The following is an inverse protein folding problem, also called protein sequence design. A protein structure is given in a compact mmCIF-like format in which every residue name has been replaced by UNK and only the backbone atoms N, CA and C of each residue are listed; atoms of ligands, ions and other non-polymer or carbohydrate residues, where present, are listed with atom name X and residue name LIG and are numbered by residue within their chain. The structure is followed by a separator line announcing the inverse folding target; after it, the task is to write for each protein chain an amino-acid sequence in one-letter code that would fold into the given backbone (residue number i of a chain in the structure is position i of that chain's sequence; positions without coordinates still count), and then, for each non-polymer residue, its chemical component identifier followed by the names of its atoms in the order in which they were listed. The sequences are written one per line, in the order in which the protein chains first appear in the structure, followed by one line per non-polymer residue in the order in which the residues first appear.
data_IF_496767752795
#
_entry.id   IF_496767752795
#
_cell.length_a   1.000
_cell.length_b   1.000
_cell.length_c   1.000
_cell.angle_alpha   90.00
_cell.angle_beta   90.00
_cell.angle_gamma   90.00
#
_symmetry.space_group_name_H-M   'P 1'
#
loop_
_entity.id
_entity.type
_entity.pdbx_description
1 polymer ?
#
# COMPACT_ATOMS: atom_id res chain seq x y z
N UNK A 1 0.06 22.15 31.01
CA UNK A 1 -1.41 23.72 30.80
C UNK A 1 -0.95 24.88 31.37
N UNK A 2 -0.46 25.62 31.60
CA UNK A 2 -0.90 26.96 32.05
C UNK A 2 0.38 27.91 31.52
N UNK A 3 -0.67 28.49 30.44
CA UNK A 3 -0.18 30.03 29.45
C UNK A 3 -0.25 31.07 30.50
N UNK A 4 1.34 31.37 31.12
CA UNK A 4 1.40 32.95 31.59
C UNK A 4 1.20 33.87 30.22
N UNK A 5 -0.42 34.37 30.15
CA UNK A 5 -0.29 35.72 29.89
C UNK A 5 0.37 36.94 29.91
N UNK A 6 1.52 37.35 29.91
CA UNK A 6 2.01 38.54 30.22
C UNK A 6 1.88 39.35 29.31
N UNK A 7 1.19 40.26 29.78
CA UNK A 7 0.51 41.67 29.02
C UNK A 7 1.81 42.14 28.84
N UNK A 8 2.47 42.48 27.59
CA UNK A 8 2.94 43.67 26.49
C UNK A 8 2.13 45.29 27.04
N UNK A 9 2.49 45.76 27.56
CA UNK A 9 2.06 46.63 27.66
C UNK A 9 2.91 47.32 26.95
N UNK A 10 3.07 47.94 25.60
CA UNK A 10 3.99 48.53 25.11
C UNK A 10 3.59 49.91 25.50
N UNK A 11 4.73 50.46 25.91
CA UNK A 11 4.67 51.70 26.90
C UNK A 11 4.07 52.84 25.73
N UNK A 12 2.81 53.14 25.27
CA UNK A 12 2.76 54.49 24.49
C UNK A 12 2.99 56.19 25.14
N UNK A 13 4.63 56.46 24.41
CA UNK A 13 5.07 57.45 24.51
C UNK A 13 3.69 58.89 23.91
N UNK A 14 3.77 60.13 25.10
CA UNK A 14 3.15 60.74 24.40
C UNK A 14 2.75 61.40 23.21
N UNK A 15 3.39 60.79 22.61
CA UNK A 15 3.74 61.12 20.60
C UNK A 15 3.05 59.49 20.28
N UNK A 16 2.48 58.48 21.09
CA UNK A 16 1.87 57.39 19.91
C UNK A 16 2.54 56.41 19.03
N UNK A 17 3.62 56.78 19.34
CA UNK A 17 4.37 55.81 18.28
C UNK A 17 4.77 53.90 18.84
N UNK A 18 3.76 53.28 17.42
CA UNK A 18 3.46 51.71 18.18
C UNK A 18 4.95 51.53 17.86
N UNK A 19 5.45 50.31 19.08
CA UNK A 19 6.95 50.08 18.84
C UNK A 19 6.56 48.90 18.66
N UNK A 20 6.96 48.26 16.99
CA UNK A 20 7.06 47.17 16.27
C UNK A 20 8.34 46.36 16.38
N UNK A 21 7.85 44.96 16.77
CA UNK A 21 9.30 43.73 17.22
C UNK A 21 10.28 43.77 15.61
N UNK A 22 11.28 44.54 15.88
CA UNK A 22 11.94 44.32 14.19
C UNK A 22 12.83 45.21 14.47
N UNK A 23 13.33 46.09 13.11
CA UNK A 23 14.74 46.90 12.61
C UNK A 23 13.41 48.11 12.24
N UNK A 24 13.35 48.94 13.57
CA UNK A 24 12.64 50.46 13.56
C UNK A 24 13.47 50.94 13.73
N UNK A 25 13.45 52.32 13.31
CA UNK A 25 14.00 53.73 13.98
C UNK A 25 14.18 53.41 15.58
N UNK A 26 15.31 54.33 16.00
CA UNK A 26 15.08 53.92 17.34
C UNK A 26 14.74 55.40 18.22
N UNK A 27 13.63 54.57 19.03
CA UNK A 27 12.81 55.30 19.29
C UNK A 27 13.00 56.76 19.97
N UNK A 28 13.74 56.39 21.24
CA UNK A 28 14.52 57.95 21.81
C UNK A 28 15.09 59.02 20.19
N UNK A 29 15.70 58.39 19.25
CA UNK A 29 16.02 59.13 18.39
C UNK A 29 14.53 59.91 17.35
N UNK A 30 13.53 59.50 17.74
CA UNK A 30 12.42 59.58 17.02
C UNK A 30 12.19 60.30 17.54
N UNK A 31 11.92 60.43 18.81
CA UNK A 31 11.38 61.22 19.57
C UNK A 31 11.98 62.85 19.98
N UNK A 32 13.07 62.50 19.81
CA UNK A 32 14.03 63.89 20.29
C UNK A 32 14.20 64.85 19.05
N UNK A 33 13.86 64.03 18.07
CA UNK A 33 13.47 64.88 16.15
C UNK A 33 12.28 65.29 16.45
N UNK A 34 11.43 64.67 17.11
CA UNK A 34 9.80 64.76 16.98
C UNK A 34 9.77 66.33 18.08
N UNK A 35 10.29 66.27 19.21
CA UNK A 35 10.55 67.52 19.73
C UNK A 35 11.29 68.35 19.18
N UNK A 36 12.46 68.15 19.19
CA UNK A 36 12.54 69.95 18.32
C UNK A 36 12.19 70.39 17.18
N UNK A 37 11.06 69.70 16.20
CA UNK A 37 10.20 69.72 14.96
C UNK A 37 9.08 70.38 15.68
N UNK A 38 8.86 69.90 17.29
CA UNK A 38 7.61 71.07 18.21
C UNK A 38 8.21 72.00 18.63
N UNK A 39 9.20 72.31 19.10
CA UNK A 39 9.36 73.42 19.66
C UNK A 39 9.45 74.43 18.77
N UNK A 40 10.85 74.20 17.40
CA UNK A 40 10.44 75.11 16.32
C UNK A 40 8.78 75.47 16.26
N UNK A 41 7.79 74.46 15.24
CA UNK A 41 6.62 75.05 15.00
C UNK A 41 6.09 76.00 16.47
N UNK A 42 6.52 75.64 17.63
CA UNK A 42 5.47 76.01 18.45
C UNK A 42 6.49 77.74 18.64
N UNK A 43 7.97 77.90 18.08
CA UNK A 43 8.87 79.25 18.42
C UNK A 43 8.33 79.75 16.70
N UNK A 44 7.68 79.71 16.12
CA UNK A 44 6.94 80.10 14.65
C UNK A 44 6.04 80.25 15.04
N UNK A 45 4.87 79.63 15.81
CA UNK A 45 3.60 80.34 16.13
C UNK A 45 3.67 81.12 17.01
N UNK A 46 4.32 81.25 17.90
CA UNK A 46 4.23 82.53 18.79
C UNK A 46 5.18 83.83 18.33
N UNK A 47 5.76 83.52 17.37
CA UNK A 47 6.61 84.92 16.46
C UNK A 47 5.35 85.17 15.46
N UNK A 48 4.70 84.20 14.87
CA UNK A 48 3.09 84.98 14.02
C UNK A 48 2.11 85.63 15.03
N UNK A 49 2.25 85.15 15.98
CA UNK A 49 0.84 85.35 17.02
C UNK A 49 1.95 87.19 17.95
N UNK A 50 3.13 86.76 17.80
CA UNK A 50 3.29 88.63 18.02
C UNK A 50 3.25 89.47 17.18
N UNK A 51 3.82 88.64 15.80
CA UNK A 51 3.45 89.72 14.70
C UNK A 51 2.18 90.15 13.99
N UNK A 52 1.17 89.29 14.62
CA UNK A 52 -0.27 89.83 14.67
C UNK A 52 -0.62 90.83 15.83
N UNK A 53 -0.46 90.92 17.01
CA UNK A 53 -0.56 91.93 17.76
C UNK A 53 0.01 93.08 17.43
N UNK A 54 1.60 93.26 16.91
CA UNK A 54 1.74 94.33 16.10
C UNK A 54 1.22 94.55 15.55
N UNK A 55 0.76 94.10 14.59
CA UNK A 55 -0.09 94.45 13.01
C UNK A 55 -1.49 95.12 13.51
N UNK A 56 -2.11 94.68 14.58
CA UNK A 56 -2.98 95.07 15.20
C UNK A 56 -2.97 96.42 15.69
N UNK A 57 -1.76 96.82 16.81
CA UNK A 57 -1.17 97.58 17.55
C UNK A 57 -1.17 99.07 16.23
N UNK A 58 -0.95 98.77 15.40
CA UNK A 58 -0.13 99.43 14.28
C UNK A 58 -1.37 100.33 13.38
N UNK A 59 -2.08 99.13 13.00
CA UNK A 59 -3.86 99.78 12.28
C UNK A 59 -4.39 100.56 13.48
N UNK A 60 -4.67 100.27 14.79
CA UNK A 60 -5.22 101.15 16.21
C UNK A 60 -4.57 102.64 15.75
N UNK A 61 -3.06 102.83 15.95
CA UNK A 61 -2.26 104.11 15.80
C UNK A 61 -2.57 104.45 14.54
N UNK A 62 -2.69 103.78 13.46
CA UNK A 62 -2.72 104.64 12.19
C UNK A 62 -4.32 104.97 11.79
N UNK A 63 -5.36 104.32 12.81
CA UNK A 63 -6.81 105.05 12.62
C UNK A 63 -6.90 106.51 13.74
N UNK A 64 -6.19 106.24 14.67
CA UNK A 64 -6.35 107.42 15.70
C UNK A 64 -5.45 108.81 14.90
N UNK A 65 -4.02 108.57 14.11
CA UNK A 65 -3.56 109.56 13.25
C UNK A 65 -4.50 109.80 12.10
N UNK A 66 -5.30 109.05 11.76
CA UNK A 66 -6.14 109.53 10.51
C UNK A 66 -7.33 110.24 11.33
N UNK A 67 -7.63 109.52 12.13
CA UNK A 67 -9.19 110.90 13.45
C UNK A 67 -8.32 112.28 13.45
N UNK A 68 -7.03 112.42 13.90
CA UNK A 68 -6.32 113.62 14.35
C UNK A 68 -5.86 114.36 13.21
N UNK A 69 -5.40 113.73 11.48
CA UNK A 69 -5.44 114.55 10.23
C UNK A 69 -7.51 114.75 9.93
N UNK A 70 -8.10 114.14 9.93
CA UNK A 70 -9.53 114.57 9.93
C UNK A 70 -10.62 115.54 9.94
N UNK A 71 -9.63 115.62 11.84
CA UNK A 71 -9.98 116.59 12.34
C UNK A 71 -9.65 118.08 12.10
N UNK A 72 -8.78 118.25 11.96
CA UNK A 72 -7.80 119.40 10.86
C UNK A 72 -8.87 119.56 10.51
N UNK A 73 -9.01 121.11 10.13
CA UNK A 73 -9.73 122.50 9.51
C UNK A 73 -9.31 122.06 7.41
N UNK A 74 -9.39 121.64 6.88
CA UNK A 74 -9.06 121.85 5.17
C UNK A 74 -8.02 122.79 5.07
N UNK A 75 -6.86 122.69 5.11
CA UNK A 75 -5.59 123.78 5.11
C UNK A 75 -5.40 123.96 3.56
N UNK A 76 -6.46 125.33 2.83
CA UNK A 76 -5.83 125.36 1.37
C UNK A 76 -5.31 126.67 1.25
N UNK A 77 -3.98 127.00 2.75
CA UNK A 77 -3.51 127.87 2.61
C UNK A 77 -3.16 129.13 1.51
N UNK A 78 -4.77 129.44 1.08
CA UNK A 78 -4.40 130.90 -0.33
C UNK A 78 -4.79 131.91 0.36
N UNK A 79 -4.63 131.82 1.62
CA UNK A 79 -3.88 133.09 2.52
C UNK A 79 -2.95 133.50 2.29
N UNK A 80 -1.86 132.73 2.13
CA UNK A 80 -0.26 132.59 2.12
C UNK A 80 0.20 132.98 0.99
N UNK A 81 -0.48 132.83 -0.12
CA UNK A 81 -0.01 133.14 -1.74
C UNK A 81 0.27 132.11 -2.75
N UNK A 82 0.16 132.17 -4.05
CA UNK A 82 0.10 131.19 -4.89
C UNK A 82 1.29 130.14 -4.69
N UNK A 83 2.90 130.44 -4.35
CA UNK A 83 3.96 129.44 -3.43
C UNK A 83 3.53 128.63 -3.17
N UNK A 84 2.87 128.83 -1.58
CA UNK A 84 2.40 128.43 -0.74
C UNK A 84 1.37 127.01 -0.98
N UNK A 85 0.25 128.00 -2.05
CA UNK A 85 -0.42 126.62 -3.03
C UNK A 85 0.15 125.89 -3.50
N UNK A 86 1.07 125.82 -4.58
CA UNK A 86 1.91 124.56 -5.34
C UNK A 86 2.83 124.21 -4.25
N UNK A 87 3.06 124.65 -3.05
CA UNK A 87 3.65 123.53 -2.12
C UNK A 87 3.17 122.76 -1.79
N UNK A 88 1.63 123.27 -1.24
CA UNK A 88 0.44 122.03 -0.40
C UNK A 88 0.13 120.99 -1.84
N UNK A 89 0.09 121.81 -3.11
CA UNK A 89 -0.11 120.54 -4.19
C UNK A 89 0.50 119.83 -4.24
N UNK A 90 2.06 119.86 -4.15
CA UNK A 90 3.35 119.19 -4.55
C UNK A 90 2.89 118.34 -3.00
N UNK A 91 2.80 118.57 -1.77
CA UNK A 91 3.28 117.70 -1.19
C UNK A 91 1.86 116.35 -0.87
N UNK A 92 0.75 117.07 -1.22
CA UNK A 92 -0.33 116.03 -1.44
C UNK A 92 0.10 114.79 -1.97
N UNK A 93 0.23 115.35 -3.51
CA UNK A 93 1.30 114.51 -4.80
C UNK A 93 2.10 113.19 -4.25
N UNK A 94 2.86 113.95 -3.19
CA UNK A 94 4.04 113.39 -2.44
C UNK A 94 3.51 112.25 -1.99
N UNK A 95 2.56 112.50 -0.43
CA UNK A 95 1.87 112.04 0.37
C UNK A 95 1.23 110.61 -0.42
N UNK A 96 0.63 111.30 -1.65
CA UNK A 96 -0.21 110.41 -2.59
C UNK A 96 0.85 109.08 -3.09
N UNK A 97 1.73 109.77 -3.56
CA UNK A 97 2.79 108.50 -4.23
C UNK A 97 3.36 107.82 -2.85
N UNK A 98 3.69 108.39 -2.01
CA UNK A 98 4.44 107.66 -0.80
C UNK A 98 3.13 106.28 -0.13
N UNK A 99 2.21 106.77 -0.21
CA UNK A 99 1.20 105.97 0.46
C UNK A 99 0.92 104.84 -0.88
N UNK A 100 1.13 105.04 -1.87
CA UNK A 100 1.16 103.51 -2.98
C UNK A 100 2.11 102.91 -3.10
N UNK A 101 3.32 103.56 -3.05
CA UNK A 101 4.92 102.77 -3.05
C UNK A 101 4.54 102.34 -1.64
N UNK A 102 4.15 102.92 -0.71
CA UNK A 102 4.30 101.53 0.69
C UNK A 102 3.03 100.30 0.33
N UNK A 103 2.04 100.74 -0.03
CA UNK A 103 1.18 99.62 0.02
C UNK A 103 2.05 98.40 -1.74
N UNK A 104 2.12 98.95 -2.63
CA UNK A 104 2.47 98.16 -3.17
C UNK A 104 3.97 97.53 -2.87
N UNK A 105 4.92 97.82 -1.80
CA UNK A 105 5.71 96.83 -1.42
C UNK A 105 5.25 96.23 -0.14
N UNK A 106 4.25 96.31 0.61
CA UNK A 106 3.39 95.39 1.31
C UNK A 106 2.83 94.55 0.61
N UNK A 107 2.22 94.73 -0.68
CA UNK A 107 1.58 93.51 -1.13
C UNK A 107 3.03 92.56 -1.93
N UNK A 108 3.86 93.22 -2.52
CA UNK A 108 5.19 92.34 -3.16
C UNK A 108 5.58 91.44 -1.69
N UNK A 109 6.13 91.98 -0.69
CA UNK A 109 6.40 91.43 0.27
C UNK A 109 5.46 90.09 1.03
N UNK A 110 4.07 90.60 1.16
CA UNK A 110 3.48 89.49 1.16
C UNK A 110 3.45 88.35 -0.08
N UNK A 111 3.37 88.76 -1.24
CA UNK A 111 3.11 87.76 -2.48
C UNK A 111 4.70 86.93 -2.20
N UNK A 112 6.06 87.20 -1.99
CA UNK A 112 7.25 87.06 -1.47
C UNK A 112 7.05 85.76 -0.50
N UNK A 113 6.17 85.90 0.50
CA UNK A 113 5.99 85.13 1.72
C UNK A 113 5.26 84.25 1.56
N UNK A 114 4.39 84.47 0.88
CA UNK A 114 3.36 83.03 0.06
C UNK A 114 4.41 82.70 -0.76
N UNK A 115 5.17 82.87 -1.66
CA UNK A 115 5.57 81.70 -2.38
C UNK A 115 6.64 81.21 -1.73
N UNK A 116 7.13 81.79 -1.41
CA UNK A 116 8.54 81.48 0.05
C UNK A 116 7.80 80.04 0.91
N UNK A 117 6.68 80.64 1.54
CA UNK A 117 5.50 79.20 2.46
C UNK A 117 5.14 78.00 1.16
N UNK A 118 4.77 78.57 -0.18
CA UNK A 118 4.25 77.98 -0.94
C UNK A 118 5.55 76.47 -1.25
N UNK A 119 6.34 77.04 -2.04
CA UNK A 119 7.84 76.19 -2.20
C UNK A 119 8.09 75.37 -0.84
N UNK A 120 8.68 75.67 0.38
CA UNK A 120 8.60 75.18 1.39
C UNK A 120 7.49 74.07 1.64
N UNK A 121 6.25 74.21 1.72
CA UNK A 121 5.09 73.25 1.93
C UNK A 121 5.41 72.18 0.64
N UNK A 122 5.54 72.28 -0.77
CA UNK A 122 5.90 71.51 -1.78
C UNK A 122 7.07 70.77 -1.74
N UNK A 123 8.49 71.65 -1.73
CA UNK A 123 9.82 70.42 -0.65
C UNK A 123 9.45 69.95 0.49
N UNK A 124 8.66 70.08 1.49
CA UNK A 124 8.38 69.17 2.30
C UNK A 124 7.40 68.17 2.10
N UNK A 125 6.49 68.08 0.97
CA UNK A 125 5.56 66.78 0.43
C UNK A 125 6.57 65.87 -0.56
N UNK A 126 7.50 66.56 -0.96
CA UNK A 126 8.27 66.12 -1.97
C UNK A 126 9.52 64.92 -1.22
N UNK A 127 9.79 65.76 -0.29
CA UNK A 127 10.20 64.65 1.10
C UNK A 127 9.91 63.46 1.30
N UNK A 128 8.77 63.92 2.05
CA UNK A 128 7.89 63.28 2.25
C UNK A 128 7.28 61.87 1.32
N UNK A 129 7.21 62.21 0.35
CA UNK A 129 6.59 61.20 -0.74
C UNK A 129 7.76 60.55 -1.16
N UNK A 130 8.91 60.56 -1.47
CA UNK A 130 10.14 59.99 -1.70
C UNK A 130 10.65 59.20 -0.18
N UNK A 131 10.49 59.60 1.36
CA UNK A 131 10.68 58.69 2.63
C UNK A 131 9.50 57.67 2.16
N UNK A 132 8.52 58.14 1.75
CA UNK A 132 7.57 56.58 1.55
C UNK A 132 7.44 56.16 0.58
N UNK A 133 7.88 56.29 -0.68
CA UNK A 133 8.02 55.57 -1.49
C UNK A 133 9.29 54.57 -1.16
N UNK A 134 10.00 55.07 -1.26
CA UNK A 134 11.43 54.70 -0.53
C UNK A 134 11.06 53.31 0.40
N UNK A 135 10.42 53.41 1.49
CA UNK A 135 10.33 52.54 2.41
C UNK A 135 9.25 51.40 2.07
N UNK A 136 7.96 51.49 1.29
CA UNK A 136 6.97 50.74 0.64
C UNK A 136 8.34 50.51 -0.36
N UNK A 137 9.05 50.33 -1.05
CA UNK A 137 9.80 49.55 -2.09
C UNK A 137 10.32 49.01 -1.05
N UNK A 138 10.97 49.03 -0.09
CA UNK A 138 11.87 48.18 0.57
C UNK A 138 11.09 47.32 1.08
N UNK A 139 9.47 47.57 1.67
CA UNK A 139 8.81 46.60 2.62
C UNK A 139 8.62 45.63 1.15
N UNK A 140 7.97 45.71 -0.35
CA UNK A 140 8.01 45.37 -1.32
C UNK A 140 9.04 43.87 -1.49
N UNK A 141 10.31 44.27 -1.40
CA UNK A 141 11.15 43.91 -1.56
C UNK A 141 11.17 42.87 -0.83
N UNK A 142 11.35 42.77 0.47
CA UNK A 142 11.41 42.40 1.82
C UNK A 142 9.92 41.00 1.65
N UNK A 143 9.07 41.75 1.79
CA UNK A 143 7.87 40.79 1.48
C UNK A 143 8.06 39.45 0.57
N UNK A 144 8.37 39.72 -0.58
CA UNK A 144 8.78 39.40 -2.01
C UNK A 144 9.85 37.87 -1.86
N UNK A 145 11.01 38.84 -1.03
CA UNK A 145 12.05 37.50 -0.44
C UNK A 145 11.69 36.92 0.24
N UNK A 146 11.06 37.34 1.72
CA UNK A 146 10.56 36.13 2.50
C UNK A 146 9.58 34.93 1.57
N UNK A 147 8.54 35.77 0.54
CA UNK A 147 7.54 34.71 -0.27
C UNK A 147 8.27 33.86 -0.69
N UNK A 148 9.54 34.04 -1.71
CA UNK A 148 10.53 33.38 -2.37
C UNK A 148 11.21 32.19 -1.15
N UNK A 149 11.67 32.80 -0.30
CA UNK A 149 12.34 31.89 0.67
C UNK A 149 11.24 30.72 1.20
N UNK A 150 9.95 31.15 1.61
CA UNK A 150 9.01 30.49 1.99
C UNK A 150 8.65 28.97 0.89
N UNK A 151 8.13 29.70 -0.21
CA UNK A 151 8.27 28.51 -1.56
C UNK A 151 9.55 27.60 -1.49
N UNK A 152 10.98 28.37 -1.87
CA UNK A 152 12.28 27.02 -1.60
C UNK A 152 11.48 26.23 -0.36
N UNK A 153 11.62 26.61 0.77
CA UNK A 153 11.24 25.35 1.99
C UNK A 153 10.45 24.86 1.56
N UNK A 154 8.68 25.23 1.23
CA UNK A 154 8.39 24.54 0.56
C UNK A 154 8.41 22.93 -0.65
N UNK A 155 8.60 23.98 -1.41
CA UNK A 155 9.64 22.87 -2.58
C UNK A 155 10.80 21.67 -1.98
N UNK A 156 11.21 22.10 -1.39
CA UNK A 156 12.36 21.56 -0.81
C UNK A 156 12.31 20.44 -0.10
N UNK A 157 10.71 20.38 0.79
CA UNK A 157 10.16 19.56 1.85
C UNK A 157 9.36 18.16 1.49
N UNK A 158 8.67 19.08 0.25
CA UNK A 158 7.47 18.21 -0.74
C UNK A 158 9.11 17.04 -1.87
N UNK A 159 9.69 17.62 -2.03
CA UNK A 159 10.56 16.70 -3.14
C UNK A 159 11.30 15.77 -2.33
N UNK A 160 11.91 16.33 -0.71
CA UNK A 160 12.28 15.62 0.28
C UNK A 160 11.28 14.54 0.63
N UNK A 161 10.08 14.75 0.72
CA UNK A 161 8.60 13.70 1.09
C UNK A 161 8.45 12.92 0.03
N UNK A 162 8.73 13.04 -1.58
CA UNK A 162 8.28 12.51 -2.33
C UNK A 162 9.46 11.77 -2.86
N UNK A 163 10.67 11.85 -2.76
CA UNK A 163 12.11 11.10 -2.41
C UNK A 163 12.10 9.74 -1.28
N UNK A 164 11.86 10.48 -0.52
CA UNK A 164 11.39 9.31 1.19
C UNK A 164 10.53 8.66 0.76
N UNK A 165 8.86 8.76 0.00
CA UNK A 165 7.96 8.19 0.25
C UNK A 165 8.38 6.51 -1.70
N UNK A 166 9.43 7.84 -2.26
CA UNK A 166 9.69 6.27 -3.10
C UNK A 166 10.92 5.69 -2.66
N UNK A 167 11.58 5.50 -2.32
CA UNK A 167 12.72 4.95 -1.30
C UNK A 167 11.79 3.74 -0.66
N UNK A 168 11.03 4.04 0.50
CA UNK A 168 10.18 3.02 0.73
C UNK A 168 9.29 2.15 0.28
N UNK A 169 8.52 2.85 -0.86
CA UNK A 169 7.91 2.00 -1.97
C UNK A 169 8.54 0.93 -2.78
N UNK A 170 9.66 1.51 -2.88
CA UNK A 170 10.94 0.26 -3.81
C UNK A 170 11.44 -0.46 -2.61
N UNK A 171 11.68 -0.31 -1.83
CA UNK A 171 11.71 -0.98 -0.44
C UNK A 171 10.88 -2.17 -0.29
N UNK A 172 9.44 -1.76 0.19
CA UNK A 172 8.25 -3.08 0.03
C UNK A 172 7.82 -3.15 -1.27
N UNK A 173 8.10 -2.98 -2.13
CA UNK A 173 8.48 -3.72 -3.83
C UNK A 173 9.42 -4.97 -3.92
N UNK A 174 10.32 -4.68 -3.06
CA UNK A 174 11.85 -5.58 -3.20
C UNK A 174 11.45 -6.49 -2.22
N UNK A 175 10.98 -6.18 -0.88
CA UNK A 175 10.46 -7.09 0.34
C UNK A 175 9.37 -8.25 -0.29
N UNK A 176 8.46 -7.74 -1.34
CA UNK A 176 7.54 -8.41 -1.63
C UNK A 176 8.14 -9.36 -3.11
N UNK A 177 9.16 -9.26 -3.50
CA UNK A 177 9.54 -9.69 -4.80
C UNK A 177 10.52 -11.01 -4.01
N UNK A 178 11.13 -10.70 -3.25
CA UNK A 178 11.97 -11.46 -2.36
C UNK A 178 11.43 -12.67 -1.58
N UNK A 179 10.17 -12.34 -1.12
CA UNK A 179 8.79 -13.42 -0.43
C UNK A 179 8.16 -13.91 -1.61
N UNK A 180 8.17 -13.77 -2.08
CA UNK A 180 7.45 -14.02 -3.45
C UNK A 180 8.48 -15.19 -4.04
N UNK A 181 9.91 -14.86 -4.62
CA UNK A 181 10.67 -16.01 -4.92
C UNK A 181 10.95 -17.66 -4.01
N UNK A 182 10.91 -16.10 -2.62
CA UNK A 182 11.56 -17.58 -1.65
C UNK A 182 9.83 -18.63 -0.87
N UNK A 183 8.85 -18.07 -1.24
CA UNK A 183 7.47 -18.94 -1.70
C UNK A 183 7.36 -20.12 -2.57
N UNK A 184 8.31 -19.31 -3.86
CA UNK A 184 7.88 -20.10 -5.04
C UNK A 184 9.17 -21.34 -5.33
N UNK A 185 10.19 -21.05 -4.43
CA UNK A 185 11.55 -21.68 -4.32
C UNK A 185 10.93 -22.85 -3.27
N UNK A 186 10.36 -22.38 -2.46
CA UNK A 186 9.73 -23.62 -0.99
C UNK A 186 8.44 -24.77 -1.44
N UNK A 187 7.75 -23.85 -2.67
CA UNK A 187 6.90 -24.55 -3.16
C UNK A 187 7.18 -25.96 -4.73
N UNK A 188 8.62 -25.30 -4.67
CA UNK A 188 9.12 -25.94 -5.96
C UNK A 188 10.02 -27.09 -5.28
N UNK A 189 10.73 -26.87 -4.71
CA UNK A 189 11.51 -27.62 -2.84
C UNK A 189 10.32 -29.02 -2.64
N UNK A 190 9.20 -28.58 -2.04
CA UNK A 190 8.28 -29.37 -1.32
C UNK A 190 7.78 -30.28 -2.91
N UNK A 191 6.84 -29.69 -3.89
CA UNK A 191 7.08 -30.14 -4.68
C UNK A 191 7.74 -31.75 -5.35
N UNK A 192 9.14 -31.29 -5.79
CA UNK A 192 10.08 -31.99 -5.68
C UNK A 192 10.53 -33.12 -4.85
N UNK A 193 10.43 -32.76 -3.39
CA UNK A 193 10.07 -33.48 -2.85
C UNK A 193 8.89 -35.16 -2.43
N UNK A 194 7.38 -34.60 -3.21
CA UNK A 194 6.36 -35.31 -3.75
C UNK A 194 6.59 -36.18 -4.58
N UNK A 195 7.31 -35.58 -5.59
CA UNK A 195 7.92 -36.56 -6.49
C UNK A 195 8.51 -37.41 -6.76
N UNK A 196 9.61 -36.90 -5.65
CA UNK A 196 10.66 -38.28 -5.16
C UNK A 196 9.86 -39.70 -4.76
N UNK A 197 9.26 -39.23 -3.11
CA UNK A 197 8.25 -40.22 -2.60
C UNK A 197 7.37 -40.83 -3.66
N UNK A 198 6.67 -40.53 -4.60
CA UNK A 198 5.97 -40.52 -5.15
C UNK A 198 6.75 -41.82 -6.17
N UNK A 199 7.96 -41.63 -6.76
CA UNK A 199 8.70 -42.22 -7.53
C UNK A 199 9.26 -43.39 -6.91
N UNK A 200 9.39 -43.33 -5.27
CA UNK A 200 9.84 -44.24 -4.74
C UNK A 200 8.83 -45.13 -3.81
N UNK A 201 7.38 -45.10 -3.61
CA UNK A 201 6.11 -45.67 -3.56
C UNK A 201 6.05 -46.47 -4.78
N UNK A 202 5.85 -45.67 -5.91
CA UNK A 202 6.10 -46.63 -7.31
C UNK A 202 6.75 -47.90 -7.79
N UNK A 203 8.02 -47.43 -7.51
CA UNK A 203 8.90 -48.57 -7.56
C UNK A 203 8.86 -50.04 -6.45
N UNK A 204 8.04 -49.24 -4.92
CA UNK A 204 7.80 -50.55 -3.98
C UNK A 204 6.52 -50.98 -4.42
N UNK A 205 5.68 -50.64 -5.04
CA UNK A 205 4.44 -50.96 -5.76
C UNK A 205 5.09 -52.04 -6.84
N UNK A 206 5.57 -51.30 -7.90
CA UNK A 206 5.86 -52.53 -8.95
C UNK A 206 6.74 -53.73 -8.26
N UNK A 207 7.52 -53.47 -7.69
CA UNK A 207 8.64 -54.60 -7.05
C UNK A 207 7.69 -55.65 -6.03
N UNK A 208 6.13 -55.20 -5.43
CA UNK A 208 5.02 -56.02 -5.01
C UNK A 208 4.42 -57.06 -5.96
N UNK A 209 4.23 -55.87 -7.07
CA UNK A 209 3.33 -56.41 -7.83
C UNK A 209 4.18 -57.96 -8.76
N UNK A 210 5.67 -57.48 -9.07
CA UNK A 210 6.54 -58.05 -9.68
C UNK A 210 6.95 -59.05 -8.98
N UNK A 211 6.91 -59.59 -7.43
CA UNK A 211 6.96 -61.02 -6.60
C UNK A 211 5.53 -61.52 -6.31
N UNK A 212 4.46 -61.06 -6.56
CA UNK A 212 2.88 -61.26 -6.84
C UNK A 212 2.97 -62.22 -8.05
N UNK A 213 3.29 -61.30 -9.24
CA UNK A 213 3.23 -61.96 -10.13
C UNK A 213 3.95 -63.28 -10.46
N UNK A 214 5.46 -63.69 -10.10
CA UNK A 214 6.04 -64.60 -9.77
C UNK A 214 5.83 -65.86 -8.83
N UNK A 215 5.16 -65.30 -7.82
CA UNK A 215 4.64 -66.41 -6.25
C UNK A 215 3.13 -66.58 -7.44
N UNK A 216 2.09 -65.99 -7.80
CA UNK A 216 0.80 -66.80 -8.82
C UNK A 216 1.36 -67.20 -10.36
N UNK A 217 2.59 -66.95 -10.51
CA UNK A 217 3.21 -68.15 -11.95
C UNK A 217 3.84 -69.27 -11.03
N UNK A 218 4.51 -69.28 -9.65
CA UNK A 218 4.55 -70.31 -9.23
C UNK A 218 3.88 -71.51 -8.29
N UNK A 219 2.71 -70.51 -8.35
CA UNK A 219 1.99 -71.69 -7.47
C UNK A 219 0.56 -72.03 -8.68
N UNK A 220 0.36 -71.41 -9.84
CA UNK A 220 0.04 -72.33 -11.09
C UNK A 220 0.80 -73.46 -11.49
N UNK A 221 2.00 -72.83 -11.48
CA UNK A 221 3.08 -74.62 -11.95
C UNK A 221 2.93 -75.06 -11.12
N UNK A 222 2.78 -75.32 -9.45
CA UNK A 222 2.72 -76.40 -8.78
C UNK A 222 1.40 -76.70 -8.82
N UNK A 223 0.31 -76.34 -8.81
CA UNK A 223 -0.84 -76.43 -8.90
C UNK A 223 -1.19 -78.03 -10.47
N UNK A 224 -0.29 -77.15 -11.70
CA UNK A 224 -0.35 -77.82 -12.99
C UNK A 224 0.34 -79.09 -12.40
N UNK A 225 1.12 -79.34 -11.85
CA UNK A 225 1.72 -80.09 -12.01
C UNK A 225 1.28 -81.50 -11.03
N UNK A 226 0.53 -80.64 -9.73
CA UNK A 226 -0.43 -81.43 -8.65
C UNK A 226 -1.66 -82.15 -9.69
N UNK A 227 -2.54 -81.39 -10.67
CA UNK A 227 -3.84 -81.83 -11.51
C UNK A 227 -2.93 -82.90 -12.33
N UNK A 228 -1.64 -82.97 -12.99
CA UNK A 228 -1.18 -83.60 -14.12
C UNK A 228 -0.87 -85.23 -13.11
N UNK A 229 -0.45 -85.29 -11.70
CA UNK A 229 0.05 -86.26 -10.96
C UNK A 229 -1.53 -86.65 -10.84
N UNK A 230 -2.13 -85.80 -10.62
CA UNK A 230 -3.96 -86.48 -10.33
C UNK A 230 -4.65 -87.49 -11.28
N UNK A 231 -4.35 -86.63 -12.55
CA UNK A 231 -4.68 -87.48 -14.21
C UNK A 231 -4.11 -88.66 -13.77
N UNK A 232 -2.55 -89.06 -13.98
CA UNK A 232 -2.20 -89.63 -14.09
C UNK A 232 -2.33 -91.10 -12.96
N UNK A 233 -3.06 -90.51 -11.46
CA UNK A 233 -2.56 -91.35 -10.64
C UNK A 233 -4.17 -92.28 -10.95
N UNK A 234 -4.87 -90.97 -11.54
CA UNK A 234 -6.28 -91.75 -12.01
C UNK A 234 -6.42 -92.40 -13.26
N UNK A 235 -5.61 -92.05 -14.16
CA UNK A 235 -5.96 -93.24 -15.19
C UNK A 235 -5.13 -94.70 -15.15
N UNK A 236 -3.81 -94.49 -13.96
CA UNK A 236 -3.32 -95.76 -13.49
C UNK A 236 -4.73 -96.47 -12.55
N UNK A 237 -5.65 -95.92 -11.62
CA UNK A 237 -6.06 -96.39 -11.15
C UNK A 237 -7.21 -97.35 -11.66
N UNK A 238 -7.55 -96.43 -13.26
CA UNK A 238 -8.86 -96.59 -14.01
C UNK A 238 -7.94 -97.93 -14.45
N UNK A 239 -6.54 -98.13 -14.71
CA UNK A 239 -6.04 -99.38 -15.68
C UNK A 239 -6.01 -100.39 -14.84
N UNK A 240 -5.56 -99.88 -13.48
CA UNK A 240 -5.59 -101.49 -12.37
C UNK A 240 -7.23 -101.62 -11.58
N UNK A 241 -8.11 -101.08 -12.29
CA UNK A 241 -9.62 -101.35 -11.85
C UNK A 241 -9.90 -102.15 -13.15
N UNK A 242 -9.39 -102.11 -14.41
CA UNK A 242 -9.81 -102.87 -15.82
C UNK A 242 -9.16 -103.74 -15.80
N UNK A 243 -7.77 -104.41 -15.37
CA UNK A 243 -6.82 -105.28 -14.98
C UNK A 243 -7.13 -106.36 -13.71
N UNK A 244 -7.95 -105.54 -13.17
CA UNK A 244 -8.54 -106.14 -11.95
C UNK A 244 -9.94 -106.84 -12.46
N UNK A 245 -10.78 -106.00 -13.17
CA UNK A 245 -11.67 -106.92 -13.62
C UNK A 245 -11.48 -108.20 -15.01
N UNK A 246 -10.72 -107.92 -16.05
CA UNK A 246 -10.24 -108.55 -16.28
C UNK A 246 -9.62 -110.07 -15.88
N UNK A 247 -8.56 -109.84 -15.04
CA UNK A 247 -8.14 -111.10 -14.11
C UNK A 247 -9.16 -111.61 -13.12
N UNK A 248 -10.22 -110.53 -12.93
CA UNK A 248 -11.29 -111.63 -12.06
C UNK A 248 -12.03 -112.25 -13.17
N UNK A 249 -12.63 -111.90 -14.42
CA UNK A 249 -13.54 -112.40 -15.46
C UNK A 249 -12.48 -113.65 -16.22
N UNK A 250 -10.88 -113.79 -16.08
CA UNK A 250 -10.24 -115.26 -16.12
C UNK A 250 -10.52 -116.17 -15.07
N UNK A 251 -10.20 -115.37 -13.48
CA UNK A 251 -10.09 -116.26 -12.34
C UNK A 251 -12.00 -117.36 -12.59
N UNK A 252 -12.59 -116.10 -12.93
CA UNK A 252 -14.47 -117.06 -13.00
C UNK A 252 -14.61 -117.78 -14.30
N UNK A 253 -13.54 -117.62 -15.27
CA UNK A 253 -13.71 -118.52 -16.31
C UNK A 253 -13.11 -119.77 -16.35
N UNK A 254 -11.81 -119.62 -15.36
CA UNK A 254 -11.01 -120.72 -14.96
C UNK A 254 -11.74 -121.81 -13.97
N UNK A 255 -12.86 -120.90 -13.09
CA UNK A 255 -13.44 -121.43 -11.98
C UNK A 255 -14.61 -122.27 -12.66
N UNK A 256 -14.94 -121.52 -13.96
CA UNK A 256 -16.54 -122.54 -15.01
C UNK A 256 -15.44 -123.59 -15.16
N UNK A 257 -14.44 -123.08 -16.15
CA UNK A 257 -13.98 -124.35 -16.71
C UNK A 257 -13.58 -125.39 -15.97
N UNK A 258 -12.55 -124.74 -14.59
CA UNK A 258 -12.71 -126.47 -13.36
C UNK A 258 -13.59 -127.06 -12.88
N UNK A 259 -15.03 -126.03 -13.03
CA UNK A 259 -16.29 -126.59 -11.98
C UNK A 259 -16.80 -127.45 -13.34
N UNK A 260 -16.80 -127.27 -14.44
CA UNK A 260 -17.47 -128.51 -15.83
C UNK A 260 -16.15 -129.36 -15.77
N UNK A 261 -14.93 -129.29 -15.80
CA UNK A 261 -14.13 -130.39 -15.72
C UNK A 261 -14.28 -130.93 -14.52
N UNK A 262 -14.46 -130.90 -13.19
CA UNK A 262 -15.19 -131.68 -12.18
C UNK A 262 -16.74 -132.48 -12.11
N UNK A 263 -17.12 -131.17 -13.33
CA UNK A 263 -18.98 -132.10 -13.12
C UNK A 263 -18.52 -133.49 -14.22
N UNK A 264 -17.14 -133.21 -15.51
CA UNK A 264 -17.30 -134.20 -16.61
C UNK A 264 -16.68 -135.25 -15.64
N UNK A 265 -15.76 -135.47 -14.65
CA UNK A 265 -15.05 -136.23 -14.35
C UNK A 265 -16.06 -136.82 -13.04
N UNK A 266 -16.81 -135.87 -12.38
CA UNK A 266 -17.91 -137.03 -11.46
C UNK A 266 -19.08 -138.01 -12.41
N UNK A 267 -19.13 -137.01 -13.72
CA UNK A 267 -19.89 -137.69 -14.36
C UNK A 267 -19.69 -139.12 -14.85
N UNK A 268 -18.75 -139.45 -15.46
CA UNK A 268 -17.06 -140.79 -15.68
C UNK A 268 -17.01 -141.42 -14.37
N UNK A 269 -16.66 -140.43 -13.04
CA UNK A 269 -16.99 -141.66 -11.85
C UNK A 269 -18.32 -142.09 -11.75
N UNK A 270 -19.15 -141.92 -12.19
CA UNK A 270 -20.75 -141.75 -12.07
C UNK A 270 -21.07 -142.99 -13.13
N UNK A 271 -20.48 -143.07 -14.40
CA UNK A 271 -20.28 -144.21 -15.24
C UNK A 271 -19.67 -145.34 -15.29
N UNK A 272 -18.35 -145.28 -14.67
CA UNK A 272 -17.42 -146.09 -14.01
C UNK A 272 -18.03 -146.82 -13.00
N UNK A 273 -19.09 -146.36 -11.97
CA UNK A 273 -19.71 -147.00 -11.06
C UNK A 273 -21.03 -147.81 -11.48
N UNK A 274 -21.74 -147.29 -12.67
CA UNK A 274 -22.37 -148.12 -13.23
C UNK A 274 -22.08 -148.89 -14.06
N UNK A 275 -20.85 -149.37 -14.36
CA UNK A 275 -20.06 -150.50 -15.11
C UNK A 275 -19.79 -151.48 -14.28
N UNK A 276 -19.31 -150.88 -13.01
CA UNK A 276 -18.82 -151.65 -11.85
C UNK A 276 -20.13 -152.44 -11.31
N UNK A 277 -20.84 -152.00 -11.18
CA UNK A 277 -22.32 -152.70 -10.58
C UNK A 277 -22.80 -153.94 -11.96
N UNK A 278 -22.73 -153.49 -13.19
CA UNK A 278 -23.00 -154.34 -14.27
C UNK A 278 -22.76 -155.88 -14.68
N UNK A 279 -21.02 -155.70 -14.22
CA UNK A 279 -19.83 -155.95 -13.66
C UNK A 279 -19.86 -157.08 -12.58
N UNK A 280 -20.76 -156.89 -11.40
CA UNK A 280 -20.65 -157.62 -10.12
C UNK A 280 -21.88 -158.54 -10.77
N UNK A 281 -23.03 -157.57 -11.23
CA UNK A 281 -24.49 -158.42 -11.99
C UNK A 281 -23.99 -159.84 -12.48
N UNK A 282 -23.43 -159.32 -13.39
CA UNK A 282 -22.83 -160.37 -14.53
C UNK A 282 -21.63 -161.89 -13.88
N UNK A 283 -21.34 -161.45 -13.20
CA UNK A 283 -20.48 -161.92 -12.18
C UNK A 283 -21.94 -163.70 -11.55
N UNK A 284 -22.09 -162.59 -10.98
CA UNK A 284 -23.49 -163.17 -9.70
C UNK A 284 -24.11 -164.17 -11.22
N UNK A 285 -24.32 -163.47 -12.19
CA UNK A 285 -25.14 -164.76 -13.19
C UNK A 285 -24.47 -165.97 -13.81
N UNK A 286 -23.49 -165.84 -13.65
CA UNK A 286 -22.23 -166.56 -13.78
C UNK A 286 -22.44 -167.81 -13.04
N UNK A 287 -21.95 -167.71 -11.78
CA UNK A 287 -21.75 -168.48 -10.43
C UNK A 287 -23.21 -169.17 -10.27
N UNK A 288 -24.18 -168.46 -10.87
CA UNK A 288 -25.48 -169.26 -10.24
C UNK A 288 -25.31 -169.88 -11.67
N UNK A 289 -25.39 -169.76 -12.97
CA UNK A 289 -25.25 -170.90 -14.05
C UNK A 289 -24.85 -171.82 -13.95
N UNK A 290 -23.06 -171.35 -12.67
CA UNK A 290 -22.22 -172.71 -13.01
C UNK A 290 -22.52 -173.70 -11.72
N UNK A 291 -23.29 -173.13 -10.89
CA UNK A 291 -23.92 -174.41 -9.78
C UNK A 291 -25.15 -175.21 -10.23
N UNK A 292 -25.87 -174.85 -11.50
CA UNK A 292 -26.77 -175.71 -12.23
C UNK A 292 -25.91 -176.75 -13.64
N UNK A 293 -25.20 -176.30 -13.75
CA UNK A 293 -24.41 -177.79 -14.42
C UNK A 293 -23.60 -178.74 -13.80
N UNK A 294 -23.35 -178.98 -12.90
CA UNK A 294 -22.74 -180.17 -12.22
C UNK A 294 -23.41 -180.81 -10.79
N UNK A 295 -24.27 -180.57 -10.52
CA UNK A 295 -25.66 -181.19 -9.59
C UNK A 295 -27.11 -181.55 -10.29
N UNK A 296 -27.34 -182.73 -10.46
CA UNK A 296 -28.20 -183.24 -11.40
C UNK A 296 -29.81 -182.59 -10.14
N UNK A 297 -30.31 -182.20 -10.15
CA UNK A 297 -31.88 -181.55 -10.13
C UNK A 297 -32.30 -181.96 -8.98
N UNK A 298 -33.33 -181.05 -8.01
CA UNK A 298 -34.56 -180.35 -8.33
C UNK A 298 -34.42 -179.66 -7.41
N UNK A 299 -35.67 -178.30 -7.76
CA UNK A 299 -36.95 -177.81 -7.00
C UNK A 299 -37.39 -176.47 -7.58
N UNK A 300 -37.96 -176.30 -7.43
CA UNK A 300 -39.69 -175.35 -7.40
C UNK A 300 -38.96 -173.75 -7.69
#
# INVERSE_FOLDING_TARGET
MERGSRVSSASVSSQGFEVVRGRGYRPLQVIAYVETLSEDRDAAWERAARLTVLAREMEEDLELLRARVASLPEQTYESLGESARQLFELARQEAAAVREAARQHARDLTDLARDDAAGMTEAARAYADRVRGASDEQVRERLAAARAEADEIRIAARLEVKEERGRALAAVREMRERTSGMLAEGAREQAARLDEVEREEAERVAALDARQAEAEERARGVLAEAQQVFAEAEEAARRRAEEARERAAEVLAEARARAEGIARETERVLRDHADRREDVQTHMDHVCASLSALTGRVVE
#
